data_IF_934532201446
#
_entry.id   IF_934532201446
#
_cell.length_a   1.000
_cell.length_b   1.000
_cell.length_c   1.000
_cell.angle_alpha   90.00
_cell.angle_beta   90.00
_cell.angle_gamma   90.00
#
_symmetry.space_group_name_H-M   'P 1'
#
loop_
_entity.id
_entity.type
_entity.pdbx_description
1 polymer ?
#
# COMPACT_ATOMS: atom_id res chain seq x y z
N UNK A 1 19.56 0.59 -2.77
CA UNK A 1 21.22 0.33 -2.29
C UNK A 1 21.47 1.54 -1.32
N UNK A 2 21.18 2.73 -1.19
CA UNK A 2 21.59 3.71 -0.39
C UNK A 2 20.90 3.37 1.64
N UNK A 3 20.35 2.50 1.28
CA UNK A 3 19.64 2.62 3.12
C UNK A 3 20.86 1.27 3.47
N UNK A 4 21.02 -0.10 2.30
CA UNK A 4 21.93 -1.05 2.94
C UNK A 4 23.01 -0.03 2.96
N UNK A 5 23.77 1.05 2.48
CA UNK A 5 25.22 0.99 2.16
C UNK A 5 25.06 2.06 3.63
N UNK A 6 24.29 2.34 3.80
CA UNK A 6 24.85 2.97 5.12
C UNK A 6 24.38 2.35 6.38
N UNK A 7 24.35 0.84 6.06
CA UNK A 7 23.81 -0.55 7.50
C UNK A 7 22.65 0.31 8.19
N UNK A 8 21.87 0.50 7.32
CA UNK A 8 20.54 0.90 8.10
C UNK A 8 19.09 -0.53 7.51
N UNK A 9 19.61 -1.20 6.68
CA UNK A 9 18.85 -2.12 6.40
C UNK A 9 19.79 -3.09 6.07
N UNK A 10 19.58 -5.02 6.48
CA UNK A 10 20.42 -6.13 5.32
C UNK A 10 19.13 -6.57 4.86
N UNK A 11 19.90 -7.44 3.61
CA UNK A 11 18.56 -8.29 3.15
C UNK A 11 18.89 -9.81 4.04
N UNK A 12 17.57 -10.22 3.80
CA UNK A 12 17.90 -11.68 4.09
C UNK A 12 16.87 -12.31 2.94
N UNK A 13 17.69 -13.22 2.30
CA UNK A 13 16.90 -14.01 0.99
C UNK A 13 15.84 -14.87 1.76
N UNK A 14 14.80 -14.57 0.78
CA UNK A 14 13.63 -15.80 0.99
C UNK A 14 14.26 -17.28 1.01
N UNK A 15 14.27 -17.94 1.99
CA UNK A 15 14.66 -19.31 1.54
C UNK A 15 13.21 -20.49 0.76
N UNK A 16 12.15 -19.74 0.89
CA UNK A 16 10.78 -20.16 0.27
C UNK A 16 10.79 -19.40 -1.37
N UNK A 17 11.22 -18.37 -1.54
CA UNK A 17 11.11 -17.80 -2.76
C UNK A 17 12.50 -16.83 -3.27
N UNK A 18 13.61 -17.56 -3.88
CA UNK A 18 14.56 -17.15 -4.14
C UNK A 18 14.45 -15.72 -5.20
N UNK A 19 13.52 -15.04 -5.56
CA UNK A 19 12.65 -13.90 -6.16
C UNK A 19 12.74 -12.68 -5.37
N UNK A 20 12.09 -13.46 -3.75
CA UNK A 20 11.46 -12.35 -2.60
C UNK A 20 13.11 -12.19 -1.56
N UNK A 21 13.64 -10.14 -1.77
CA UNK A 21 14.56 -10.16 -0.47
C UNK A 21 13.46 -9.10 0.46
N UNK A 22 13.94 -10.32 1.91
CA UNK A 22 13.14 -9.65 2.63
C UNK A 22 14.52 -8.41 3.57
N UNK A 23 13.63 -7.12 3.61
CA UNK A 23 15.01 -6.15 4.13
C UNK A 23 14.51 -6.04 5.71
N UNK A 24 15.29 -6.23 6.28
CA UNK A 24 15.60 -6.17 7.68
C UNK A 24 16.11 -4.97 8.28
N UNK A 25 15.65 -4.30 9.87
CA UNK A 25 16.46 -3.15 10.21
C UNK A 25 17.58 -3.71 10.88
N UNK A 26 18.37 -3.21 10.96
CA UNK A 26 19.60 -3.35 11.43
C UNK A 26 19.73 -2.66 13.36
N UNK A 27 20.56 -3.01 13.87
CA UNK A 27 20.56 -2.39 15.18
C UNK A 27 20.43 -0.83 15.22
N UNK A 28 21.68 -0.14 14.59
CA UNK A 28 21.77 0.93 13.73
C UNK A 28 20.43 1.35 12.92
N UNK A 29 19.52 1.16 12.61
CA UNK A 29 18.75 1.23 11.87
C UNK A 29 17.35 1.25 12.76
N UNK A 30 17.27 0.31 14.26
CA UNK A 30 16.57 0.67 14.83
C UNK A 30 16.88 2.22 15.68
N UNK A 31 18.08 2.07 16.26
CA UNK A 31 18.54 3.20 16.77
C UNK A 31 18.15 4.17 16.26
N UNK A 32 18.02 4.46 14.78
CA UNK A 32 18.25 5.89 13.85
C UNK A 32 16.34 6.09 14.09
N UNK A 33 15.44 5.32 13.78
CA UNK A 33 14.50 5.43 14.73
C UNK A 33 13.59 6.27 15.55
N UNK A 34 14.87 5.83 16.40
CA UNK A 34 14.37 6.67 17.71
C UNK A 34 14.44 8.47 18.03
N UNK A 35 15.35 8.44 16.67
CA UNK A 35 15.04 9.84 16.40
C UNK A 35 14.34 10.03 15.00
N UNK A 36 13.77 9.57 14.82
CA UNK A 36 12.06 9.90 13.47
C UNK A 36 11.99 11.47 13.67
N UNK A 37 12.06 12.46 12.28
CA UNK A 37 11.68 13.02 12.87
C UNK A 37 10.34 13.74 12.62
N UNK A 38 9.27 12.75 12.50
CA UNK A 38 7.94 12.65 12.50
C UNK A 38 7.57 12.47 13.25
N UNK A 39 8.00 11.80 14.29
CA UNK A 39 7.51 11.31 15.93
C UNK A 39 6.50 13.06 16.19
N UNK A 40 7.18 13.67 16.40
CA UNK A 40 6.63 14.98 16.80
C UNK A 40 5.33 15.20 16.15
N UNK A 41 5.38 15.49 14.37
CA UNK A 41 4.42 15.37 13.71
C UNK A 41 3.62 14.58 13.96
N UNK A 42 3.21 13.02 14.30
CA UNK A 42 2.33 12.23 14.55
C UNK A 42 1.32 12.46 15.79
N UNK A 43 2.67 13.30 16.64
CA UNK A 43 1.85 13.90 18.46
C UNK A 43 1.08 14.97 18.08
N UNK A 44 1.58 15.83 17.54
CA UNK A 44 1.03 17.08 16.95
C UNK A 44 -0.51 17.25 15.83
N UNK A 45 -0.59 15.76 15.10
CA UNK A 45 -1.48 15.31 14.58
C UNK A 45 -2.90 14.77 15.51
N UNK A 46 -2.17 14.00 16.43
CA UNK A 46 -2.77 13.61 17.47
C UNK A 46 -3.88 14.22 18.47
N UNK A 47 -3.29 16.12 18.71
CA UNK A 47 -3.69 16.59 19.55
C UNK A 47 -5.13 17.46 18.54
N UNK A 48 -4.93 17.46 17.14
CA UNK A 48 -6.59 18.33 16.56
C UNK A 48 -7.39 17.35 17.12
N UNK A 49 -8.47 18.24 16.58
CA UNK A 49 -9.47 17.85 16.69
C UNK A 49 -9.90 16.62 15.96
N UNK A 50 -10.90 15.46 15.92
CA UNK A 50 -11.66 14.63 15.09
C UNK A 50 -11.73 14.63 13.77
N UNK A 51 -12.32 15.92 13.33
CA UNK A 51 -13.23 16.35 12.07
C UNK A 51 -11.52 16.91 11.36
N UNK A 52 -10.97 17.62 11.91
CA UNK A 52 -9.87 18.15 11.19
C UNK A 52 -8.53 16.70 10.90
N UNK A 53 -8.80 15.63 11.87
CA UNK A 53 -7.84 14.98 11.48
C UNK A 53 -8.73 13.84 10.24
N UNK A 54 -9.83 13.78 9.95
CA UNK A 54 -10.16 12.99 8.97
C UNK A 54 -10.10 13.95 7.75
N UNK A 55 -10.19 15.02 7.96
CA UNK A 55 -10.21 16.57 6.59
C UNK A 55 -8.95 16.02 6.10
N UNK A 56 -8.02 15.73 7.10
CA UNK A 56 -6.65 15.79 6.65
C UNK A 56 -5.96 14.38 5.89
N UNK A 57 -6.42 13.63 6.43
CA UNK A 57 -6.16 12.39 6.03
C UNK A 57 -7.31 12.02 4.18
N UNK A 58 -8.21 12.34 4.19
CA UNK A 58 -8.66 12.12 3.29
C UNK A 58 -8.25 13.69 1.96
N UNK A 59 -7.79 14.57 2.98
CA UNK A 59 -7.36 15.61 1.69
C UNK A 59 -5.95 15.13 1.27
N UNK A 60 -5.34 14.41 2.21
CA UNK A 60 -3.96 13.58 1.75
C UNK A 60 -3.91 12.45 1.08
N UNK A 61 -4.91 11.60 0.90
CA UNK A 61 -5.44 10.44 -0.11
C UNK A 61 -5.18 11.27 -1.25
N UNK A 62 -6.29 12.01 -1.30
CA UNK A 62 -7.02 12.59 -2.42
C UNK A 62 -5.76 13.01 -3.31
N UNK A 63 -4.66 13.88 -2.96
CA UNK A 63 -3.98 14.21 -3.28
C UNK A 63 -2.68 13.68 -3.87
N UNK A 64 -2.64 12.30 -2.90
CA UNK A 64 -1.38 11.09 -3.48
C UNK A 64 -2.12 10.33 -4.55
N UNK A 65 -3.44 10.27 -4.34
CA UNK A 65 -4.33 9.63 -5.47
C UNK A 65 -3.76 10.32 -6.77
N UNK A 66 -4.40 11.63 -7.12
CA UNK A 66 -3.73 12.48 -8.37
C UNK A 66 -2.78 12.60 -8.71
N UNK A 67 -1.45 12.91 -7.56
CA UNK A 67 -0.39 12.94 -7.79
C UNK A 67 0.21 10.87 -8.30
N UNK A 68 -0.16 10.30 -8.39
CA UNK A 68 -0.33 8.88 -8.60
C UNK A 68 -0.53 8.73 -10.29
N UNK A 69 -2.36 9.40 -9.88
CA UNK A 69 -2.46 8.65 -11.45
C UNK A 69 -2.07 9.89 -12.69
N UNK A 70 -1.12 11.16 -12.14
CA UNK A 70 -0.49 11.54 -13.23
C UNK A 70 0.93 11.02 -13.30
N UNK A 71 1.58 10.18 -12.65
CA UNK A 71 2.85 9.62 -13.17
C UNK A 71 2.80 8.82 -14.48
N UNK A 72 1.69 8.35 -14.66
CA UNK A 72 1.76 6.87 -15.84
C UNK A 72 2.15 5.74 -15.18
N UNK A 73 2.19 5.86 -13.71
CA UNK A 73 3.10 4.23 -13.14
C UNK A 73 1.42 3.76 -13.18
N UNK A 74 1.60 2.61 -13.17
CA UNK A 74 0.17 1.89 -12.93
C UNK A 74 0.15 1.49 -11.63
N UNK A 75 -1.43 2.30 -10.77
CA UNK A 75 -1.64 2.24 -9.71
C UNK A 75 -1.53 0.69 -9.29
N UNK A 76 -0.54 0.03 -8.03
CA UNK A 76 -0.48 -1.03 -6.84
C UNK A 76 -1.38 -1.25 -5.95
N UNK A 77 -2.59 -2.16 -5.97
CA UNK A 77 -3.42 -2.46 -5.23
C UNK A 77 -4.00 -3.93 -5.13
N UNK A 78 -5.03 -3.93 -4.08
CA UNK A 78 -5.63 -5.44 -4.09
C UNK A 78 -6.60 -5.38 -4.70
N UNK A 79 -7.37 -6.40 -5.51
CA UNK A 79 -7.91 -5.97 -6.37
C UNK A 79 -9.52 -5.63 -6.08
N UNK A 80 -10.07 -5.95 -4.54
CA UNK A 80 -10.95 -5.79 -4.24
C UNK A 80 -11.66 -3.92 -3.81
N UNK A 81 -10.10 -3.45 -3.91
CA UNK A 81 -10.26 -1.79 -3.95
C UNK A 81 -10.07 -1.39 -5.24
N UNK A 82 -10.30 -2.22 -6.07
CA UNK A 82 -10.16 -1.73 -8.11
C UNK A 82 -11.33 -1.42 -7.99
N UNK A 83 -11.48 -0.29 -9.03
CA UNK A 83 -12.75 0.34 -9.46
C UNK A 83 -13.68 -0.64 -10.11
N UNK A 84 -12.84 -1.72 -10.56
CA UNK A 84 -13.78 -2.65 -11.69
C UNK A 84 -13.98 -3.96 -11.34
N UNK A 85 -13.99 -4.16 -9.60
CA UNK A 85 -14.35 -5.51 -9.06
C UNK A 85 -15.84 -4.88 -8.31
N UNK A 86 -16.39 -6.18 -8.71
CA UNK A 86 -17.93 -6.09 -8.42
C UNK A 86 -18.11 -7.30 -7.32
N UNK A 87 -18.40 -7.28 -6.54
CA UNK A 87 -19.02 -7.90 -5.04
C UNK A 87 -20.22 -8.76 -5.28
N UNK A 88 -20.08 -10.35 -5.68
CA UNK A 88 -21.24 -11.08 -5.59
C UNK A 88 -21.78 -10.58 -6.88
N UNK A 89 -21.46 -10.68 -7.85
CA UNK A 89 -22.21 -10.80 -9.66
C UNK A 89 -22.64 -11.83 -9.95
N UNK A 90 -23.65 -12.00 -10.71
CA UNK A 90 -24.68 -12.61 -11.10
C UNK A 90 -23.17 -13.60 -11.46
N UNK A 91 -22.68 -13.27 -12.40
CA UNK A 91 -22.22 -14.19 -12.98
C UNK A 91 -20.85 -14.48 -12.18
N UNK A 92 -20.45 -13.92 -11.13
CA UNK A 92 -19.27 -13.96 -10.46
C UNK A 92 -19.28 -14.63 -9.08
N UNK A 93 -19.02 -15.95 -8.68
CA UNK A 93 -19.70 -16.37 -7.39
C UNK A 93 -17.97 -16.83 -6.74
N UNK A 94 -17.57 -15.69 -5.83
CA UNK A 94 -18.25 -14.78 -5.05
C UNK A 94 -18.24 -13.50 -5.81
N UNK A 95 -17.44 -13.20 -6.32
CA UNK A 95 -16.96 -11.58 -7.01
C UNK A 95 -16.75 -11.50 -9.04
N UNK A 96 -16.26 -10.40 -9.46
CA UNK A 96 -16.48 -10.61 -10.79
C UNK A 96 -15.44 -9.05 -10.96
N UNK A 97 -14.66 -9.51 -11.88
CA UNK A 97 -13.89 -8.74 -12.60
C UNK A 97 -14.36 -7.98 -13.55
N UNK A 98 -14.76 -6.76 -13.71
CA UNK A 98 -15.38 -5.86 -14.64
C UNK A 98 -15.01 -5.61 -16.17
N UNK A 99 -13.67 -5.74 -15.65
CA UNK A 99 -12.48 -5.23 -16.96
C UNK A 99 -12.22 -6.54 -17.31
N UNK A 100 -11.56 -7.61 -17.37
CA UNK A 100 -11.12 -9.04 -17.63
C UNK A 100 -12.26 -9.69 -18.09
N UNK A 101 -13.81 -9.69 -17.29
CA UNK A 101 -15.00 -10.33 -17.51
C UNK A 101 -14.21 -11.71 -16.93
N UNK A 102 -13.87 -11.92 -15.56
CA UNK A 102 -13.55 -12.96 -15.45
C UNK A 102 -14.31 -12.96 -13.66
N UNK A 103 -14.33 -14.28 -13.04
CA UNK A 103 -15.07 -14.69 -11.76
C UNK A 103 -13.65 -14.46 -11.20
N UNK A 104 -14.13 -14.01 -9.92
CA UNK A 104 -12.72 -13.69 -9.08
C UNK A 104 -13.38 -14.67 -7.65
N UNK A 105 -12.72 -15.57 -7.08
CA UNK A 105 -12.62 -16.66 -5.92
C UNK A 105 -11.64 -14.85 -4.62
N UNK A 106 -12.33 -15.44 -3.37
CA UNK A 106 -12.18 -14.73 -1.98
C UNK A 106 -10.68 -14.40 -2.39
N UNK A 107 -9.20 -15.48 -2.55
CA UNK A 107 -8.18 -15.83 -2.51
C UNK A 107 -7.44 -14.46 -3.59
N UNK A 108 -8.09 -14.40 -4.68
CA UNK A 108 -8.04 -13.55 -6.07
C UNK A 108 -8.21 -12.27 -5.37
N UNK A 109 -9.72 -11.97 -5.04
CA UNK A 109 -10.00 -10.67 -4.53
C UNK A 109 -9.30 -9.60 -3.42
N UNK A 110 -8.24 -10.62 -3.11
CA UNK A 110 -7.27 -10.31 -1.61
C UNK A 110 -5.59 -9.97 -2.66
N UNK A 111 -5.69 -10.59 -3.81
CA UNK A 111 -4.70 -10.43 -4.30
C UNK A 111 -4.70 -8.98 -5.01
N UNK A 112 -2.59 -8.65 -5.45
CA UNK A 112 -2.56 -7.83 -5.74
C UNK A 112 -2.80 -7.71 -7.61
N UNK A 113 -3.97 -6.42 -7.36
CA UNK A 113 -4.27 -6.31 -9.29
C UNK A 113 -3.06 -5.42 -10.04
N UNK A 114 -2.88 -6.04 -11.18
CA UNK A 114 -2.04 -5.61 -11.90
C UNK A 114 -2.78 -4.36 -12.87
N UNK A 115 -4.20 -4.39 -12.94
CA UNK A 115 -4.99 -3.46 -13.47
C UNK A 115 -5.65 -2.70 -12.58
N UNK A 116 -5.03 -2.57 -11.51
CA UNK A 116 -5.38 -1.81 -10.28
C UNK A 116 -6.15 -0.26 -10.57
N UNK A 117 -7.16 0.32 -10.33
CA UNK A 117 -7.67 1.72 -10.32
C UNK A 117 -8.36 2.13 -8.93
N UNK A 118 -7.54 2.94 -8.31
CA UNK A 118 -8.67 3.24 -7.45
C UNK A 118 -10.07 3.46 -7.71
N UNK A 119 -10.92 2.73 -6.83
CA UNK A 119 -12.35 3.13 -6.91
C UNK A 119 -13.06 4.48 -6.60
#
# INVERSE_FOLDING_TARGET
>A
KALENKGLVKKRVNNRDRRSNHLLLTAKGRHLLGRDPLVATVAALGDLNRSTQSALDTGLATLLSARLSAQDRQPFGQCRDCRYFARRHPDGNPHFCQLLNEMLAEPEANAICFEQRPS
#
